data_IF_703842707398
#
_entry.id   IF_703842707398
#
_cell.length_a   1.000
_cell.length_b   1.000
_cell.length_c   1.000
_cell.angle_alpha   90.00
_cell.angle_beta   90.00
_cell.angle_gamma   90.00
#
_symmetry.space_group_name_H-M   'P 1'
#
loop_
_entity.id
_entity.type
_entity.pdbx_description
1 polymer ?
#
# COMPACT_ATOMS: atom_id res chain seq x y z
N UNK A 1 12.75 -9.28 -11.28
CA UNK A 1 13.08 -8.30 -10.30
C UNK A 1 12.83 -6.89 -11.18
N UNK A 2 12.67 -6.08 -10.33
CA UNK A 2 12.15 -4.57 -10.90
C UNK A 2 12.61 -3.79 -9.73
N UNK A 3 13.79 -3.12 -9.88
CA UNK A 3 14.58 -2.21 -8.55
C UNK A 3 13.48 -0.43 -9.22
N UNK A 4 12.78 -0.08 -10.04
CA UNK A 4 12.52 1.12 -9.70
C UNK A 4 10.93 1.28 -9.28
N UNK A 5 10.43 -0.13 -8.94
CA UNK A 5 9.25 0.05 -7.83
C UNK A 5 9.10 -1.78 -7.20
N UNK A 6 9.39 -1.84 -6.16
CA UNK A 6 9.40 -2.72 -5.44
C UNK A 6 8.73 -2.44 -3.80
N UNK A 7 8.25 -3.76 -2.98
CA UNK A 7 8.26 -3.80 -1.50
C UNK A 7 9.32 -4.70 -0.85
N UNK A 8 10.04 -4.13 -0.02
CA UNK A 8 10.65 -4.96 1.27
C UNK A 8 9.30 -5.46 2.31
N UNK A 9 9.61 -6.38 2.77
CA UNK A 9 8.78 -7.06 3.77
C UNK A 9 9.98 -7.64 4.39
N UNK A 10 9.93 -7.11 5.93
CA UNK A 10 10.87 -8.01 6.56
C UNK A 10 10.50 -8.23 8.28
N UNK A 11 10.70 -9.25 8.92
CA UNK A 11 9.85 -10.21 10.15
C UNK A 11 8.76 -11.18 9.77
N UNK A 12 8.15 -11.42 8.36
CA UNK A 12 7.36 -12.29 8.35
C UNK A 12 8.02 -13.39 8.04
N UNK A 13 7.18 -14.40 8.71
CA UNK A 13 7.04 -15.78 8.12
C UNK A 13 6.83 -16.02 6.29
N UNK A 14 7.53 -17.09 5.91
CA UNK A 14 7.52 -17.30 3.97
C UNK A 14 6.20 -17.71 3.96
N UNK A 15 5.66 -18.21 5.11
CA UNK A 15 3.98 -18.31 4.71
C UNK A 15 2.83 -17.62 4.86
N UNK A 16 3.20 -16.93 6.00
CA UNK A 16 2.62 -15.78 6.12
C UNK A 16 2.43 -14.92 5.40
N UNK A 17 3.80 -14.46 4.44
CA UNK A 17 3.80 -13.66 3.81
C UNK A 17 3.04 -14.38 2.34
N UNK A 18 3.32 -15.29 1.76
CA UNK A 18 2.25 -15.72 0.57
C UNK A 18 1.27 -15.75 0.67
N UNK A 19 0.62 -15.93 1.57
CA UNK A 19 -1.24 -15.97 2.42
C UNK A 19 -1.18 -14.65 2.50
N UNK A 20 -1.02 -13.55 2.53
CA UNK A 20 -1.12 -12.16 2.61
C UNK A 20 -1.10 -11.68 1.40
N UNK A 21 -0.22 -12.36 0.84
CA UNK A 21 0.15 -11.51 -0.75
C UNK A 21 -0.96 -12.09 -1.81
N UNK A 22 -1.48 -13.44 -1.81
CA UNK A 22 -2.65 -14.15 -2.04
C UNK A 22 -3.74 -13.35 -2.10
N UNK A 23 -4.28 -13.10 -0.66
CA UNK A 23 -5.54 -12.15 -0.34
C UNK A 23 -5.52 -10.80 -1.27
N UNK A 24 -4.48 -10.22 -0.73
CA UNK A 24 -3.86 -8.61 -2.04
C UNK A 24 -4.41 -9.11 -3.01
N UNK A 25 -3.70 -10.36 -3.84
CA UNK A 25 -4.03 -10.38 -5.10
C UNK A 25 -5.37 -10.65 -5.53
N UNK A 26 -6.08 -11.49 -4.86
CA UNK A 26 -7.29 -11.23 -5.08
C UNK A 26 -8.12 -10.41 -4.73
N UNK A 27 -8.14 -9.66 -3.75
CA UNK A 27 -9.05 -7.98 -3.71
C UNK A 27 -9.02 -7.45 -5.20
N UNK A 28 -7.58 -7.24 -5.33
CA UNK A 28 -7.49 -6.45 -6.82
C UNK A 28 -7.17 -7.28 -8.38
N UNK A 29 -7.90 -8.47 -8.27
CA UNK A 29 -8.06 -9.32 -9.17
C UNK A 29 -8.47 -8.89 -10.48
N UNK A 30 -9.44 -8.16 -10.70
CA UNK A 30 -10.45 -7.50 -11.51
C UNK A 30 -9.83 -6.72 -12.31
N UNK A 31 -8.97 -5.65 -11.65
CA UNK A 31 -8.03 -4.21 -12.01
C UNK A 31 -7.23 -4.66 -12.73
N UNK A 32 -6.70 -5.63 -13.32
CA UNK A 32 -4.76 -6.07 -13.85
C UNK A 32 -4.00 -5.99 -12.91
N UNK A 33 -4.11 -5.39 -12.01
CA UNK A 33 -2.66 -4.45 -11.12
C UNK A 33 -2.15 -5.87 -10.32
N UNK A 34 -2.76 -7.00 -10.21
CA UNK A 34 -2.06 -8.49 -9.32
C UNK A 34 -2.22 -9.42 -10.64
N UNK A 35 -2.53 -9.29 -11.53
CA UNK A 35 -2.05 -10.24 -12.90
C UNK A 35 -0.70 -11.16 -12.90
N UNK A 36 0.02 -10.32 -11.94
CA UNK A 36 1.16 -11.53 -11.42
C UNK A 36 2.15 -10.16 -10.56
N UNK A 37 2.41 -11.17 -8.70
CA UNK A 37 2.85 -10.38 -8.09
C UNK A 37 4.44 -11.58 -7.60
N UNK A 38 5.37 -11.04 -8.16
CA UNK A 38 6.72 -11.96 -7.68
C UNK A 38 7.29 -12.03 -6.59
N UNK A 39 7.37 -12.96 -6.08
CA UNK A 39 8.25 -13.05 -4.07
C UNK A 39 9.64 -13.69 -4.61
N UNK A 40 10.18 -12.63 -4.15
CA UNK A 40 11.96 -13.68 -3.95
C UNK A 40 12.59 -13.32 -2.85
N UNK A 41 12.88 -14.32 -2.24
CA UNK A 41 13.31 -14.49 -0.83
C UNK A 41 14.96 -14.04 -1.07
N UNK A 42 15.39 -13.01 0.34
CA UNK A 42 16.80 -12.78 0.75
C UNK A 42 17.81 -13.94 0.89
N UNK A 43 18.78 -14.23 0.37
CA UNK A 43 19.55 -15.35 0.78
C UNK A 43 19.93 -15.27 2.26
N UNK A 44 20.84 -14.19 2.42
CA UNK A 44 21.60 -13.83 3.85
C UNK A 44 21.04 -13.46 4.86
N UNK A 45 19.55 -12.46 4.11
CA UNK A 45 18.70 -12.19 5.80
C UNK A 45 17.59 -13.02 6.06
N UNK A 46 17.22 -13.85 6.91
CA UNK A 46 16.29 -14.52 6.95
C UNK A 46 14.82 -13.79 6.88
N UNK A 47 14.03 -14.27 6.60
CA UNK A 47 12.53 -13.31 6.09
C UNK A 47 12.15 -12.16 5.93
N UNK A 48 13.52 -11.46 4.73
CA UNK A 48 13.27 -10.51 4.45
C UNK A 48 13.04 -11.22 2.79
N UNK A 49 12.38 -10.41 2.70
CA UNK A 49 11.24 -10.41 0.66
C UNK A 49 11.46 -9.23 0.00
N UNK A 50 11.23 -9.41 -1.12
CA UNK A 50 11.74 -8.34 -2.21
C UNK A 50 10.40 -8.78 -2.97
N UNK A 51 9.26 -7.93 -3.19
CA UNK A 51 8.01 -8.24 -4.18
C UNK A 51 7.55 -7.39 -4.93
N UNK A 52 7.90 -7.61 -6.48
CA UNK A 52 7.22 -6.77 -7.16
C UNK A 52 6.03 -7.30 -7.40
N UNK A 53 5.09 -5.90 -8.08
CA UNK A 53 3.68 -5.96 -8.90
C UNK A 53 4.04 -5.89 -10.16
N UNK A 54 2.75 -6.28 -10.79
CA UNK A 54 2.71 -6.38 -12.28
C UNK A 54 3.19 -5.28 -12.72
N UNK A 55 3.49 -5.00 -13.74
CA UNK A 55 4.21 -3.45 -14.84
C UNK A 55 2.94 -2.45 -14.78
N UNK A 56 2.02 -2.99 -14.85
CA UNK A 56 0.55 -1.57 -14.96
C UNK A 56 -0.24 -1.21 -13.41
N UNK A 57 0.81 -1.66 -12.28
CA UNK A 57 0.02 -0.97 -11.34
C UNK A 57 0.69 0.15 -11.23
N UNK A 58 -0.58 1.24 -10.49
CA UNK A 58 -0.08 2.68 -10.51
C UNK A 58 0.58 3.26 -8.98
N UNK A 59 0.73 4.13 -8.84
CA UNK A 59 1.26 4.55 -7.51
C UNK A 59 0.51 4.42 -6.58
N UNK A 60 -1.25 4.93 -6.51
CA UNK A 60 -2.01 4.83 -5.32
C UNK A 60 -1.93 3.71 -5.27
N UNK A 61 -2.54 2.64 -5.85
CA UNK A 61 -2.62 1.16 -5.74
C UNK A 61 -1.31 0.57 -4.73
N UNK A 62 0.04 1.00 -5.33
CA UNK A 62 1.25 0.23 -4.60
C UNK A 62 1.20 1.01 -3.30
N UNK A 63 0.91 2.28 -3.10
CA UNK A 63 0.67 2.46 -1.31
C UNK A 63 -0.04 1.76 -0.84
N UNK A 64 -1.53 1.67 -1.18
CA UNK A 64 -2.29 0.52 -0.31
C UNK A 64 -1.71 -0.68 -0.11
N UNK A 65 -0.85 -1.67 -1.29
CA UNK A 65 -0.08 -2.35 -1.28
C UNK A 65 0.86 -2.43 0.23
N UNK A 66 1.45 -1.33 0.19
CA UNK A 66 2.35 -1.10 1.38
C UNK A 66 1.58 -0.96 3.06
N UNK A 67 0.49 -0.07 2.78
CA UNK A 67 -0.47 -0.45 3.65
C UNK A 67 -0.94 -1.79 4.48
N UNK A 68 -1.50 -2.31 3.36
CA UNK A 68 -1.83 -3.95 3.76
C UNK A 68 -0.86 -4.91 3.83
N UNK A 69 0.55 -5.13 3.44
CA UNK A 69 1.28 -5.97 4.09
C UNK A 69 1.56 -5.43 5.55
N UNK A 70 1.85 -4.00 5.63
CA UNK A 70 2.27 -4.10 7.34
C UNK A 70 0.97 -4.33 8.10
N UNK A 71 -0.12 -4.53 8.31
CA UNK A 71 -0.98 -4.67 9.44
C UNK A 71 -1.07 -6.09 9.34
N UNK A 72 -0.99 -6.97 8.75
CA UNK A 72 -1.35 -8.04 9.44
C UNK A 72 -0.88 -9.06 10.29
N UNK A 73 0.52 -8.09 10.70
CA UNK A 73 1.14 -8.85 12.36
C UNK A 73 1.48 -7.31 13.29
N UNK A 74 1.08 -6.18 12.79
CA UNK A 74 1.42 -5.28 13.61
C UNK A 74 0.56 -5.02 14.57
N UNK A 75 0.84 -5.44 15.49
CA UNK A 75 0.83 -4.95 17.37
C UNK A 75 1.87 -3.73 17.61
N UNK A 76 0.70 -3.25 18.02
CA UNK A 76 1.38 -1.39 18.41
C UNK A 76 2.72 -1.82 19.29
N UNK A 77 4.19 -1.95 18.93
CA UNK A 77 5.08 -1.87 19.88
C UNK A 77 6.03 -3.64 19.45
N UNK A 78 5.56 -4.05 18.51
CA UNK A 78 6.12 -4.83 17.86
C UNK A 78 6.64 -4.49 16.30
N UNK A 79 8.36 -3.79 16.63
CA UNK A 79 9.13 -3.37 15.79
C UNK A 79 9.50 -4.68 15.27
N UNK A 80 9.28 -5.74 14.99
CA UNK A 80 9.83 -7.51 14.05
C UNK A 80 9.84 -7.22 12.52
N UNK A 81 7.98 -6.53 12.65
CA UNK A 81 8.03 -6.45 11.39
C UNK A 81 7.88 -5.34 11.13
N UNK A 82 8.58 -5.41 9.59
CA UNK A 82 8.60 -4.39 8.67
C UNK A 82 8.36 -4.32 7.36
N UNK A 83 7.31 -2.97 6.62
CA UNK A 83 7.30 -2.73 5.35
C UNK A 83 7.83 -1.79 4.46
N UNK A 84 8.50 -1.58 3.64
CA UNK A 84 9.53 -0.59 3.26
C UNK A 84 8.86 -0.53 1.51
N UNK A 85 7.87 0.71 1.18
CA UNK A 85 8.21 0.54 -0.56
C UNK A 85 9.15 1.69 -1.31
N UNK A 86 9.29 0.78 -2.40
CA UNK A 86 10.46 2.16 -3.09
C UNK A 86 9.62 2.39 -4.18
N UNK A 87 9.39 3.58 -4.66
CA UNK A 87 8.71 4.43 -6.01
C UNK A 87 9.97 5.32 -6.62
N UNK A 88 10.11 5.59 -7.95
CA UNK A 88 10.60 6.80 -8.35
C UNK A 88 9.13 7.54 -9.19
N UNK A 89 8.89 8.76 -8.43
CA UNK A 89 7.20 9.43 -8.48
C UNK A 89 7.78 9.98 -10.18
N UNK A 90 6.53 10.17 -10.83
CA UNK A 90 6.05 10.64 -12.18
C UNK A 90 5.34 11.41 -12.40
N UNK A 91 4.94 12.31 -13.29
CA UNK A 91 3.89 13.09 -13.67
C UNK A 91 1.98 12.30 -13.98
N UNK A 92 2.41 10.47 -13.67
CA UNK A 92 1.47 10.04 -13.75
C UNK A 92 0.99 9.67 -12.09
N UNK A 93 1.41 10.60 -11.14
CA UNK A 93 0.81 10.10 -9.70
C UNK A 93 0.77 11.50 -9.43
N UNK A 94 -0.92 11.07 -8.56
CA UNK A 94 -1.15 12.36 -7.90
C UNK A 94 -0.36 12.74 -6.93
N UNK A 95 0.79 13.62 -6.96
CA UNK A 95 1.44 14.27 -5.72
C UNK A 95 1.81 15.61 -6.38
N UNK A 96 2.58 16.09 -5.63
CA UNK A 96 3.24 17.57 -5.93
C UNK A 96 4.16 17.50 -6.85
N UNK A 97 4.01 18.62 -8.00
CA UNK A 97 5.14 18.05 -9.25
C UNK A 97 6.22 18.44 -8.81
N UNK A 98 6.79 19.31 -7.75
CA UNK A 98 8.35 19.21 -7.16
C UNK A 98 9.31 18.32 -7.13
N UNK A 99 8.22 16.81 -6.94
CA UNK A 99 8.92 15.48 -6.29
C UNK A 99 8.65 14.35 -7.74
N UNK A 100 8.50 15.04 -8.75
CA UNK A 100 8.88 14.45 -9.97
C UNK A 100 10.35 13.96 -9.81
N UNK A 101 10.62 12.60 -10.43
CA UNK A 101 11.49 12.00 -10.90
C UNK A 101 12.66 11.67 -9.35
N UNK A 102 11.85 11.89 -8.39
CA UNK A 102 12.60 11.73 -6.86
C UNK A 102 12.26 10.07 -6.56
N UNK A 103 13.23 9.61 -6.24
CA UNK A 103 12.89 8.48 -5.60
C UNK A 103 12.23 8.50 -3.95
N UNK A 104 11.26 7.67 -3.88
CA UNK A 104 10.47 7.95 -2.43
C UNK A 104 10.58 6.19 -1.72
N UNK A 105 10.50 6.67 -0.31
CA UNK A 105 10.43 5.31 0.54
C UNK A 105 9.24 5.53 1.54
N UNK A 106 8.26 5.00 0.82
CA UNK A 106 6.79 4.39 1.99
C UNK A 106 7.20 3.43 3.08
N UNK A 107 6.21 3.89 4.32
CA UNK A 107 6.01 3.09 5.04
C UNK A 107 5.11 3.80 5.82
N UNK A 108 4.67 2.84 7.24
CA UNK A 108 4.17 3.36 7.72
C UNK A 108 4.15 3.91 9.28
N UNK A 109 3.82 5.13 9.67
CA UNK A 109 4.51 6.00 10.80
C UNK A 109 3.63 4.95 11.89
N UNK A 110 4.87 4.98 12.98
CA UNK A 110 4.42 4.12 14.48
C UNK A 110 3.49 5.10 14.99
N UNK A 111 3.21 6.73 15.01
CA UNK A 111 2.16 7.49 15.01
C UNK A 111 1.13 7.85 14.28
N UNK A 112 0.80 6.75 13.80
CA UNK A 112 0.00 6.98 12.51
C UNK A 112 -1.45 5.96 13.64
N UNK A 113 -2.61 7.24 14.43
CA UNK A 113 -3.39 6.82 14.46
C UNK A 113 -4.71 6.42 14.28
N UNK A 114 -4.76 6.78 12.85
CA UNK A 114 -5.75 6.78 12.08
C UNK A 114 -5.84 4.71 11.41
N UNK A 115 -4.47 4.68 11.18
CA UNK A 115 -4.32 3.00 11.09
C UNK A 115 -4.57 3.04 9.28
N UNK A 116 -4.54 4.04 8.84
CA UNK A 116 -5.10 3.62 7.06
C UNK A 116 -4.17 4.69 6.46
N UNK A 117 -2.96 4.97 6.68
CA UNK A 117 -1.89 6.10 6.08
C UNK A 117 -0.84 5.64 5.90
N UNK A 118 -0.27 5.95 4.54
CA UNK A 118 0.60 5.56 4.44
C UNK A 118 1.59 7.09 4.18
N UNK A 119 3.00 6.99 4.86
CA UNK A 119 3.49 7.77 4.93
C UNK A 119 5.01 7.57 3.15
N UNK A 120 5.74 8.95 3.40
CA UNK A 120 6.87 8.86 2.43
C UNK A 120 7.70 9.55 2.82
N UNK A 121 9.36 9.84 2.52
CA UNK A 121 10.15 10.14 2.65
C UNK A 121 11.02 10.41 1.27
N UNK A 122 10.92 11.04 0.60
CA UNK A 122 11.27 11.51 -0.58
C UNK A 122 12.79 12.07 -0.63
N UNK A 123 13.98 11.31 -1.18
CA UNK A 123 15.15 10.96 -1.30
C UNK A 123 15.47 12.61 -1.27
N UNK A 124 16.38 13.28 -0.69
CA UNK A 124 16.96 14.29 -0.52
C UNK A 124 16.01 15.61 -0.15
N UNK A 125 14.92 15.30 0.58
CA UNK A 125 13.43 16.22 0.61
C UNK A 125 14.04 16.82 2.24
N UNK A 126 13.02 17.30 2.93
CA UNK A 126 13.35 18.30 4.09
C UNK A 126 12.29 17.78 4.93
N UNK A 127 11.37 17.24 4.27
CA UNK A 127 10.40 16.86 5.83
C UNK A 127 9.54 15.64 5.13
N UNK A 128 9.17 14.43 6.26
CA UNK A 128 8.15 13.06 5.68
C UNK A 128 6.80 13.94 5.51
N UNK A 129 6.16 12.72 4.24
CA UNK A 129 4.73 13.86 3.65
C UNK A 129 3.68 12.17 4.05
N UNK A 130 2.51 12.59 4.60
CA UNK A 130 1.47 12.13 4.61
C UNK A 130 1.00 11.93 2.99
N UNK A 131 0.72 10.31 2.99
CA UNK A 131 -0.26 9.93 1.34
C UNK A 131 -1.14 9.56 1.95
N UNK A 132 -2.43 10.22 2.20
CA UNK A 132 -3.77 9.79 2.63
C UNK A 132 -4.92 8.84 1.29
N UNK A 133 -5.60 8.51 1.43
CA UNK A 133 -6.58 7.47 0.31
C UNK A 133 -7.76 8.49 0.35
N UNK A 134 -7.59 9.49 0.61
CA UNK A 134 -9.05 10.07 0.60
C UNK A 134 -9.04 11.16 -0.33
N UNK A 135 -9.68 11.87 -1.38
CA UNK A 135 -9.49 12.53 -2.42
C UNK A 135 -9.54 13.93 -1.66
N UNK A 136 -8.64 14.80 -2.40
CA UNK A 136 -8.28 16.32 -2.48
C UNK A 136 -7.32 16.04 -1.01
N UNK A 137 -6.71 15.11 -0.54
CA UNK A 137 -5.85 15.08 0.58
C UNK A 137 -4.83 14.28 0.62
N UNK A 138 -4.28 14.19 -0.86
CA UNK A 138 -3.44 12.86 -0.94
C UNK A 138 -2.14 12.91 -0.52
N UNK A 139 -1.79 14.67 -0.51
CA UNK A 139 -0.50 14.75 -0.12
C UNK A 139 -0.39 15.55 1.03
N UNK A 140 0.09 15.87 2.46
CA UNK A 140 0.18 16.28 3.63
C UNK A 140 1.45 16.61 3.69
N UNK A 141 2.25 17.60 3.79
CA UNK A 141 3.47 17.64 4.30
C UNK A 141 3.70 17.87 5.85
N UNK A 142 4.14 17.09 6.51
CA UNK A 142 4.69 17.19 7.85
C UNK A 142 4.98 18.21 8.42
N UNK A 143 6.38 19.16 7.80
CA UNK A 143 7.29 19.76 8.45
C UNK A 143 7.99 19.46 8.49
N UNK A 144 8.58 18.40 9.17
CA UNK A 144 9.50 17.72 9.97
C UNK A 144 9.53 15.96 9.30
N UNK A 145 10.92 15.65 8.84
CA UNK A 145 11.24 13.93 8.69
C UNK A 145 11.29 13.16 10.01
N UNK A 146 10.32 12.25 9.54
CA UNK A 146 10.35 11.02 10.96
C UNK A 146 11.43 10.31 11.10
N UNK A 147 12.84 10.02 9.94
CA UNK A 147 13.77 9.55 9.65
C UNK A 147 14.38 10.49 8.33
N UNK A 148 15.42 9.96 8.01
CA UNK A 148 16.20 9.86 6.53
C UNK A 148 15.96 8.99 6.08
N UNK A 149 15.66 9.56 4.54
CA UNK A 149 15.42 8.57 3.44
C UNK A 149 16.70 7.24 3.42
N UNK A 150 16.39 6.16 3.64
CA UNK A 150 17.16 5.07 3.88
C UNK A 150 16.66 3.85 2.30
N UNK A 151 17.53 3.27 1.13
CA UNK A 151 17.12 2.36 0.61
C UNK A 151 18.47 1.42 0.63
N UNK A 152 18.33 0.25 1.43
CA UNK A 152 19.65 -0.65 1.01
C UNK A 152 19.75 -0.79 -0.30
N UNK A 153 21.09 -0.98 -1.04
CA UNK A 153 21.31 -0.89 -2.66
C UNK A 153 21.49 -2.95 -2.47
N UNK A 154 20.09 -3.11 -3.00
CA UNK A 154 20.41 -4.79 -3.79
C UNK A 154 21.26 -4.96 -4.90
N UNK A 155 21.46 -6.01 -4.97
CA UNK A 155 21.46 -6.91 -6.27
C UNK A 155 20.56 -8.56 -6.60
N UNK A 156 20.56 -8.61 -7.71
CA UNK A 156 19.69 -9.86 -7.94
C UNK A 156 20.09 -10.86 -7.48
N UNK A 157 21.86 -11.15 -7.19
CA UNK A 157 22.18 -12.19 -6.69
C UNK A 157 21.89 -11.97 -5.31
N UNK A 158 21.51 -11.52 -4.66
CA UNK A 158 20.77 -10.75 -3.18
C UNK A 158 19.58 -12.30 -2.70
N UNK A 159 18.99 -12.31 -4.01
CA UNK A 159 17.51 -13.13 -4.01
C UNK A 159 17.38 -14.36 -4.61
N UNK A 160 16.41 -15.20 -4.31
CA UNK A 160 16.27 -16.23 -5.08
C UNK A 160 14.82 -15.87 -5.23
N UNK A 161 14.19 -16.80 -6.70
CA UNK A 161 12.78 -16.62 -7.10
C UNK A 161 12.28 -17.80 -5.71
N UNK A 162 11.58 -16.94 -4.84
CA UNK A 162 10.49 -17.53 -4.20
C UNK A 162 8.77 -18.35 -5.24
N UNK A 163 7.80 -17.46 -5.34
CA UNK A 163 6.71 -17.84 -5.81
C UNK A 163 6.38 -16.70 -6.81
N UNK A 164 5.27 -17.04 -7.71
CA UNK A 164 4.70 -16.01 -8.43
C UNK A 164 3.43 -15.89 -8.20
N UNK A 165 2.63 -14.95 -7.49
CA UNK A 165 1.15 -15.15 -7.23
C UNK A 165 0.30 -14.31 -8.38
N UNK A 166 -0.86 -14.97 -8.75
CA UNK A 166 -1.70 -14.65 -9.22
C UNK A 166 -3.29 -14.03 -8.72
N UNK A 167 -3.36 -13.14 -9.09
CA UNK A 167 -5.11 -12.98 -8.32
C UNK A 167 -5.94 -13.65 -8.88
N UNK A 168 -7.14 -14.34 -8.15
CA UNK A 168 -7.75 -15.21 -8.42
C UNK A 168 -9.04 -14.71 -8.60
N UNK A 169 -10.16 -14.47 -9.11
CA UNK A 169 -11.53 -13.47 -8.80
C UNK A 169 -11.81 -14.76 -8.03
N UNK A 170 -12.50 -14.63 -6.75
CA UNK A 170 -13.66 -15.04 -6.18
C UNK A 170 -14.71 -14.90 -6.59
N UNK A 171 -15.86 -16.08 -7.47
CA UNK A 171 -16.78 -15.38 -7.96
C UNK A 171 -18.11 -15.43 -7.09
N UNK A 172 -17.81 -15.57 -5.43
CA UNK A 172 -18.87 -15.85 -4.54
C UNK A 172 -18.57 -14.24 -3.93
N UNK A 173 -18.05 -13.12 -4.00
CA UNK A 173 -18.15 -11.65 -3.84
C UNK A 173 -18.84 -10.85 -5.25
N UNK A 174 -19.45 -11.49 -5.63
CA UNK A 174 -20.31 -10.63 -6.37
C UNK A 174 -21.58 -10.19 -5.52
N UNK A 175 -21.91 -9.83 -4.35
CA UNK A 175 -22.88 -9.07 -3.47
C UNK A 175 -22.32 -8.44 -2.52
N UNK A 176 -21.67 -7.57 -2.57
CA UNK A 176 -21.60 -6.08 -1.84
C UNK A 176 -22.34 -4.72 -2.91
N UNK A 177 -23.25 -4.48 -2.68
CA UNK A 177 -24.39 -3.47 -3.59
C UNK A 177 -23.52 -2.15 -2.54
N UNK A 178 -23.22 -1.52 -4.01
CA UNK A 178 -22.13 -0.02 -3.49
C UNK A 178 -22.72 0.76 -2.41
N UNK A 179 -21.99 1.35 -1.75
CA UNK A 179 -22.16 1.97 -0.49
C UNK A 179 -22.91 3.43 -1.82
N UNK A 180 -23.86 3.63 -2.61
CA UNK A 180 -24.28 4.65 -2.93
C UNK A 180 -24.75 5.58 -1.32
N UNK A 181 -24.29 6.84 -2.05
CA UNK A 181 -24.85 8.08 -1.10
C UNK A 181 -26.22 7.14 -0.81
N UNK A 182 -26.46 7.28 0.43
CA UNK A 182 -27.83 8.00 0.84
C UNK A 182 -28.26 9.61 1.21
N UNK A 183 -28.84 9.54 -0.24
CA UNK A 183 -29.59 11.32 0.08
C UNK A 183 -30.77 10.83 -0.36
N UNK A 184 -31.48 10.86 1.23
CA UNK A 184 -33.18 11.27 1.25
C UNK A 184 -34.25 10.82 1.11
N UNK A 185 -35.32 10.36 1.46
CA UNK A 185 -36.32 10.51 1.01
C UNK A 185 -37.20 10.76 2.74
N UNK A 186 -37.91 12.01 2.91
CA UNK A 186 -39.45 11.89 3.60
C UNK A 186 -40.38 11.03 4.15
N UNK A 187 -40.42 11.35 5.37
CA UNK A 187 -42.09 10.90 5.87
C UNK A 187 -42.86 11.89 6.22
N UNK A 188 -43.62 12.55 4.70
CA UNK A 188 -45.11 13.39 5.63
C UNK A 188 -46.02 12.76 5.17
N UNK A 189 -46.54 12.20 6.48
CA UNK A 189 -48.24 12.17 6.74
C UNK A 189 -48.45 12.23 8.08
N UNK A 190 -49.34 12.92 8.65
CA UNK A 190 -50.14 13.33 7.75
C UNK A 190 -51.92 13.84 9.41
N UNK A 191 -51.83 15.34 9.39
CA UNK A 191 -53.20 15.62 9.57
C UNK A 191 -54.41 15.14 10.03
N UNK A 192 -54.81 15.43 11.37
CA UNK A 192 -55.97 15.59 12.09
C UNK A 192 -56.42 17.08 12.58
N UNK A 193 -56.85 17.75 12.11
CA UNK A 193 -58.34 18.50 12.19
C UNK A 193 -59.12 18.52 13.16
N UNK A 194 -59.74 19.85 13.37
CA UNK A 194 -60.66 20.39 13.72
C UNK A 194 -60.93 20.39 15.37
N UNK A 195 -61.27 20.97 16.41
CA UNK A 195 -62.44 22.37 16.75
C UNK A 195 -61.68 23.79 17.23
#
# INVERSE_FOLDING_TARGET
MNFEKYIIVDGLSKKDLIDFVQKLANLYSDTGFTKEVKIFENRTVPNEFFINFSQNTDFERFKYFVNFLFYPCSTKGDSSHKVYGYWTLSKGDDINKELYGKRIQLYISENDEDGDNVYGIPKNWTESIKLGFACGHEYVPLGKKEFDFFEKKYSKSDFSALQSIYGVMDKTEKEKTGCSFFLVLTILIGIICLI
#
